data_IF_288707694238
#
_entry.id   IF_288707694238
#
_cell.length_a   1.000
_cell.length_b   1.000
_cell.length_c   1.000
_cell.angle_alpha   90.00
_cell.angle_beta   90.00
_cell.angle_gamma   90.00
#
_symmetry.space_group_name_H-M   'P 1'
#
loop_
_entity.id
_entity.type
_entity.pdbx_description
1 polymer ?
#
# COMPACT_ATOMS: atom_id res chain seq x y z
N UNK A 1 23.88 18.91 5.08
CA UNK A 1 22.39 19.48 5.59
C UNK A 1 21.55 18.14 6.15
N UNK A 2 21.42 18.77 7.40
CA UNK A 2 20.45 17.45 8.20
C UNK A 2 19.19 17.07 7.70
N UNK A 3 18.91 15.85 6.61
CA UNK A 3 18.12 15.63 6.41
C UNK A 3 16.74 15.17 7.40
N UNK A 4 15.74 15.97 7.50
CA UNK A 4 14.83 15.72 8.98
C UNK A 4 14.23 13.77 8.66
N UNK A 5 14.76 13.28 9.54
CA UNK A 5 14.44 11.72 9.51
C UNK A 5 12.54 11.44 9.16
N UNK A 6 11.83 12.51 9.66
CA UNK A 6 10.63 13.18 9.92
C UNK A 6 9.89 12.97 8.19
N UNK A 7 10.77 13.98 7.72
CA UNK A 7 10.51 14.26 6.26
C UNK A 7 10.55 12.97 5.36
N UNK A 8 11.61 12.44 5.19
CA UNK A 8 12.48 11.42 4.82
C UNK A 8 11.03 10.08 4.72
N UNK A 9 10.86 10.02 6.24
CA UNK A 9 10.12 8.57 6.25
C UNK A 9 8.58 9.51 5.72
N UNK A 10 7.83 10.67 5.68
CA UNK A 10 7.00 11.09 5.21
C UNK A 10 6.93 11.09 3.94
N UNK A 11 7.95 11.24 2.97
CA UNK A 11 8.27 10.77 1.31
C UNK A 11 8.19 9.64 1.11
N UNK A 12 8.66 8.83 1.88
CA UNK A 12 8.67 7.34 1.44
C UNK A 12 7.41 6.72 1.90
N UNK A 13 7.07 6.78 2.70
CA UNK A 13 5.42 6.43 2.95
C UNK A 13 4.56 7.16 1.94
N UNK A 14 4.30 8.35 1.61
CA UNK A 14 3.74 9.18 0.46
C UNK A 14 3.92 7.89 -0.45
N UNK A 15 4.80 7.89 -1.23
CA UNK A 15 5.09 7.46 -2.46
C UNK A 15 4.55 5.86 -2.52
N UNK A 16 4.71 5.26 -1.19
CA UNK A 16 4.19 3.51 -0.85
C UNK A 16 2.76 3.31 -0.61
N UNK A 17 2.34 4.32 0.00
CA UNK A 17 1.23 4.54 0.22
C UNK A 17 0.03 3.32 0.04
N UNK A 18 -0.15 3.59 -1.19
CA UNK A 18 -1.08 2.78 -2.09
C UNK A 18 -0.97 1.37 -1.90
N UNK A 19 0.45 1.28 -2.57
CA UNK A 19 0.94 -0.37 -2.27
C UNK A 19 0.79 -1.41 -1.22
N UNK A 20 1.10 -0.42 0.37
CA UNK A 20 1.08 -0.62 1.36
C UNK A 20 -0.37 -1.20 1.39
N UNK A 21 -1.82 -0.15 0.98
CA UNK A 21 -2.70 -0.47 1.20
C UNK A 21 -3.19 -1.66 0.59
N UNK A 22 -3.48 -1.64 -0.89
CA UNK A 22 -3.83 -2.89 -1.73
C UNK A 22 -2.74 -4.09 -0.39
N UNK A 23 -1.79 -4.04 -0.45
CA UNK A 23 -1.10 -5.36 0.42
C UNK A 23 -2.12 -5.74 1.69
N UNK A 24 -2.83 -4.73 2.21
CA UNK A 24 -3.01 -4.82 3.92
C UNK A 24 -4.69 -5.28 3.39
N UNK A 25 -5.17 -4.78 2.53
CA UNK A 25 -6.87 -5.20 2.31
C UNK A 25 -6.44 -6.21 1.13
N UNK A 26 -5.73 -6.66 0.22
CA UNK A 26 -5.86 -8.09 0.00
C UNK A 26 -5.79 -9.14 1.46
N UNK A 27 -5.00 -8.86 2.73
CA UNK A 27 -4.70 -10.23 3.20
C UNK A 27 -5.67 -9.80 4.06
N UNK A 28 -7.26 -8.84 4.63
CA UNK A 28 -7.66 -8.44 5.56
C UNK A 28 -9.30 -8.21 4.85
N UNK A 29 -10.01 -9.29 5.16
CA UNK A 29 -11.40 -9.06 4.52
C UNK A 29 -11.78 -8.02 4.84
N UNK A 30 -12.19 -7.80 6.17
CA UNK A 30 -13.41 -7.01 6.77
C UNK A 30 -12.39 -5.56 6.82
N UNK A 31 -13.05 -4.23 5.64
CA UNK A 31 -12.73 -3.23 5.41
C UNK A 31 -12.25 -2.14 6.88
N UNK A 32 -13.29 -2.49 7.95
CA UNK A 32 -12.86 -1.46 8.84
C UNK A 32 -11.04 -2.12 9.83
N UNK A 33 -11.73 -3.51 9.66
CA UNK A 33 -10.11 -3.96 10.33
C UNK A 33 -8.69 -3.75 9.47
N UNK A 34 -8.95 -3.43 8.41
CA UNK A 34 -7.56 -3.84 7.47
C UNK A 34 -7.33 -2.04 7.90
N UNK A 35 -7.78 -1.13 7.52
CA UNK A 35 -7.60 0.32 8.13
C UNK A 35 -7.15 0.27 9.05
N UNK A 36 -8.00 -0.43 10.65
CA UNK A 36 -6.88 -0.20 11.58
C UNK A 36 -5.48 -0.40 11.69
N UNK A 37 -5.44 -2.18 10.83
CA UNK A 37 -4.28 -2.01 11.11
C UNK A 37 -3.27 -1.69 9.91
N UNK A 38 -3.50 -1.07 8.78
CA UNK A 38 -2.57 -0.04 8.24
C UNK A 38 -2.38 1.00 9.09
N UNK A 39 -3.33 1.91 9.47
CA UNK A 39 -3.19 3.04 11.27
C UNK A 39 -2.08 2.38 11.91
N UNK A 40 -2.29 1.25 12.33
CA UNK A 40 -1.21 1.06 13.26
C UNK A 40 0.20 0.60 12.87
N UNK A 41 0.20 -0.34 11.74
CA UNK A 41 1.66 -0.64 10.77
C UNK A 41 2.21 0.73 10.33
N UNK A 42 1.59 2.08 9.96
CA UNK A 42 2.09 3.21 9.77
C UNK A 42 2.52 3.83 11.23
N UNK A 43 2.10 3.36 12.01
CA UNK A 43 2.19 4.00 13.91
C UNK A 43 3.84 3.48 13.84
N UNK A 44 3.84 1.67 13.98
CA UNK A 44 5.31 1.32 14.09
C UNK A 44 6.18 1.34 13.22
N UNK A 45 5.74 1.59 11.84
CA UNK A 45 6.61 1.86 10.96
C UNK A 45 7.88 3.15 11.32
N UNK A 46 6.67 4.38 11.89
CA UNK A 46 7.17 5.89 12.10
C UNK A 46 8.16 5.40 13.43
N UNK A 47 7.64 4.31 14.49
CA UNK A 47 8.63 4.17 15.79
C UNK A 47 9.85 3.49 15.31
N UNK A 48 10.21 2.86 14.46
CA UNK A 48 10.76 1.84 13.56
C UNK A 48 11.90 2.21 12.71
N UNK A 49 11.40 3.71 12.37
CA UNK A 49 12.07 4.43 11.01
C UNK A 49 13.42 4.82 11.18
N UNK A 50 13.90 4.94 12.49
CA UNK A 50 15.50 4.67 12.65
C UNK A 50 16.68 3.33 12.50
N UNK A 51 15.63 2.61 12.30
CA UNK A 51 16.08 0.73 12.19
C UNK A 51 15.89 0.57 10.35
N UNK A 52 14.99 1.58 9.52
CA UNK A 52 15.42 1.48 8.58
C UNK A 52 16.60 1.75 7.74
N UNK A 53 17.37 0.75 7.21
CA UNK A 53 18.53 1.72 6.49
C UNK A 53 18.49 2.72 4.73
N UNK A 54 18.79 3.46 4.89
CA UNK A 54 18.36 4.60 3.74
C UNK A 54 18.97 3.30 2.46
N UNK A 55 18.49 3.85 1.48
CA UNK A 55 18.77 3.07 0.33
C UNK A 55 17.98 1.15 -0.05
N UNK A 56 17.89 0.82 1.16
CA UNK A 56 17.22 -0.18 0.69
C UNK A 56 15.49 -0.19 -0.04
N UNK A 57 14.64 -1.58 0.06
CA UNK A 57 13.55 -1.56 -0.58
C UNK A 57 12.70 -1.23 0.87
N UNK A 58 12.57 -0.26 0.82
CA UNK A 58 11.13 0.76 1.91
C UNK A 58 10.17 -0.47 1.52
N UNK A 59 9.70 -0.68 0.85
CA UNK A 59 7.92 -0.90 0.68
C UNK A 59 8.23 -2.40 1.34
N UNK A 60 9.19 -3.33 1.05
CA UNK A 60 9.59 -4.45 0.77
C UNK A 60 9.71 -4.69 2.59
N UNK A 61 10.37 -3.61 3.13
CA UNK A 61 10.44 -3.34 4.41
C UNK A 61 8.70 -3.55 5.29
N UNK A 62 8.17 -2.21 4.87
CA UNK A 62 6.82 -1.90 5.06
C UNK A 62 5.97 -2.73 5.08
N UNK A 63 5.72 -4.27 4.17
CA UNK A 63 5.07 -5.03 4.32
C UNK A 63 5.57 -6.01 5.00
N UNK A 64 6.64 -5.96 5.53
CA UNK A 64 6.97 -7.26 6.79
C UNK A 64 6.47 -6.43 7.87
N UNK A 65 6.35 -4.93 8.10
CA UNK A 65 5.76 -4.55 9.62
C UNK A 65 4.20 -4.76 8.97
N UNK A 66 3.64 -4.60 7.68
CA UNK A 66 2.40 -4.95 7.99
C UNK A 66 2.04 -6.48 7.85
N UNK A 67 3.07 -7.15 7.79
CA UNK A 67 2.53 -8.94 7.65
C UNK A 67 2.68 -9.18 8.98
N UNK A 68 3.45 -8.64 10.23
CA UNK A 68 3.88 -9.02 11.42
C UNK A 68 2.00 -8.33 12.32
N UNK A 69 1.96 -7.35 11.96
CA UNK A 69 0.52 -6.53 12.32
C UNK A 69 -0.73 -7.93 11.89
N UNK A 70 -1.02 -7.62 10.82
CA UNK A 70 -1.91 -9.11 10.33
C UNK A 70 -2.38 -10.37 11.04
N UNK A 71 -0.85 -10.44 11.44
CA UNK A 71 -0.24 -11.83 12.39
C UNK A 71 -1.25 -11.65 13.82
N UNK A 72 -0.52 -10.99 14.15
CA UNK A 72 -0.97 -10.07 15.62
C UNK A 72 -2.69 -9.99 15.38
N UNK A 73 -2.82 -9.38 14.51
CA UNK A 73 -4.34 -9.42 14.51
C UNK A 73 -5.36 -10.56 14.10
N UNK A 74 -4.50 -11.20 13.74
CA UNK A 74 -5.20 -13.34 12.98
C UNK A 74 -5.10 -14.02 14.46
N UNK A 75 -4.33 -13.76 15.05
CA UNK A 75 -3.70 -14.48 16.36
C UNK A 75 -4.93 -14.07 17.65
N UNK A 76 -5.28 -12.81 17.97
CA UNK A 76 -6.35 -12.28 18.69
C UNK A 76 -7.47 -12.57 18.05
N UNK A 77 -7.85 -12.75 16.97
CA UNK A 77 -8.93 -13.26 16.39
C UNK A 77 -9.22 -14.83 15.99
N UNK A 78 -8.81 -15.37 16.73
CA UNK A 78 -8.29 -16.83 16.43
C UNK A 78 -9.26 -17.59 17.46
N UNK A 79 -9.91 -16.75 18.06
CA UNK A 79 -11.30 -16.95 18.88
C UNK A 79 -12.32 -17.06 18.18
N UNK A 80 -12.36 -16.91 16.85
CA UNK A 80 -13.61 -16.69 16.05
C UNK A 80 -13.55 -17.70 14.47
N UNK A 81 -13.01 -18.98 14.86
CA UNK A 81 -12.13 -19.42 13.66
C UNK A 81 -12.12 -19.21 12.54
N UNK A 82 -10.62 -18.79 11.94
CA UNK A 82 -10.16 -18.40 10.18
C UNK A 82 -9.35 -19.59 10.11
N UNK A 83 -10.05 -20.00 9.11
CA UNK A 83 -9.32 -21.55 8.95
C UNK A 83 -7.73 -21.66 8.29
N UNK A 84 -7.23 -20.69 7.65
CA UNK A 84 -6.49 -20.55 6.81
C UNK A 84 -4.83 -20.40 8.07
N UNK A 85 -3.98 -21.49 7.41
CA UNK A 85 -2.55 -21.54 8.36
C UNK A 85 -2.08 -19.54 7.79
N UNK A 86 -0.89 -19.58 8.38
CA UNK A 86 0.40 -18.76 9.05
C UNK A 86 1.12 -19.33 7.20
N UNK A 87 1.53 -20.02 7.24
CA UNK A 87 2.05 -20.23 5.41
C UNK A 87 1.17 -19.94 3.92
N UNK A 88 0.06 -20.34 4.55
CA UNK A 88 -0.94 -19.80 3.18
C UNK A 88 -1.02 -18.26 3.10
N UNK A 89 -1.06 -17.74 3.75
CA UNK A 89 -1.41 -16.55 4.53
C UNK A 89 0.29 -15.45 3.65
N UNK A 90 1.30 -16.08 4.21
CA UNK A 90 2.40 -15.67 3.58
C UNK A 90 2.56 -15.55 2.57
N UNK A 91 1.98 -16.88 1.92
CA UNK A 91 2.05 -16.90 -0.07
C UNK A 91 1.12 -16.40 -0.64
N UNK A 92 -0.26 -15.94 -0.68
CA UNK A 92 -0.75 -14.63 -0.66
C UNK A 92 -0.65 -13.68 -0.74
N UNK A 93 -0.05 -13.13 0.65
CA UNK A 93 1.14 -11.83 1.48
C UNK A 93 1.94 -11.74 -0.50
N UNK A 94 3.04 -13.24 -0.87
CA UNK A 94 3.45 -12.64 -1.73
C UNK A 94 2.83 -12.64 -3.06
N UNK A 95 2.05 -12.86 -3.51
CA UNK A 95 1.21 -12.75 -4.65
C UNK A 95 0.27 -11.23 -5.14
N UNK A 96 -0.28 -10.73 -3.32
CA UNK A 96 -0.72 -9.69 -3.50
C UNK A 96 0.91 -8.62 -3.67
N UNK A 97 1.28 -9.04 -2.80
CA UNK A 97 2.75 -7.81 -3.81
C UNK A 97 3.43 -7.64 -4.72
N UNK A 98 3.33 -8.89 -5.31
CA UNK A 98 3.17 -9.11 -7.08
C UNK A 98 2.58 -8.34 -7.67
N UNK A 99 1.23 -8.38 -7.32
CA UNK A 99 0.32 -7.42 -8.01
C UNK A 99 0.07 -6.08 -8.07
N UNK A 100 0.28 -5.70 -6.74
CA UNK A 100 0.69 -3.99 -6.26
C UNK A 100 1.97 -3.60 -7.43
N UNK A 101 3.06 -4.74 -7.01
CA UNK A 101 4.27 -3.95 -7.72
C UNK A 101 4.25 -3.75 -9.15
N UNK A 102 3.49 -4.59 -9.68
CA UNK A 102 2.71 -4.35 -11.57
C UNK A 102 2.07 -3.26 -12.12
N UNK A 103 0.82 -3.29 -10.86
CA UNK A 103 0.19 -2.02 -10.65
C UNK A 103 0.83 -0.85 -10.67
N UNK A 104 1.96 -0.47 -9.93
CA UNK A 104 2.76 0.34 -9.46
C UNK A 104 3.75 0.73 -11.15
N UNK A 105 4.12 0.09 -11.14
CA UNK A 105 5.16 0.33 -12.55
C UNK A 105 4.24 0.46 -13.72
N UNK A 106 3.41 -0.10 -14.51
CA UNK A 106 2.12 0.42 -14.90
C UNK A 106 1.81 1.87 -15.10
N UNK A 107 1.27 2.29 -13.71
CA UNK A 107 0.75 3.73 -13.56
C UNK A 107 1.60 4.44 -13.33
N UNK A 108 3.30 4.48 -13.29
CA UNK A 108 4.19 5.10 -13.07
C UNK A 108 5.03 5.47 -14.86
N UNK A 109 4.45 4.32 -15.42
CA UNK A 109 4.99 4.30 -17.24
C UNK A 109 3.91 5.38 -17.74
N UNK A 110 2.61 5.15 -17.57
CA UNK A 110 1.23 5.74 -17.41
C UNK A 110 1.29 7.49 -17.22
N UNK A 111 1.90 7.58 -16.21
CA UNK A 111 2.29 9.06 -15.30
C UNK A 111 3.02 9.91 -16.81
N UNK A 112 4.17 9.10 -16.78
CA UNK A 112 5.63 9.47 -17.95
C UNK A 112 4.98 9.98 -19.59
N UNK A 113 3.64 8.70 -20.02
CA UNK A 113 3.47 9.09 -20.96
C UNK A 113 2.58 9.89 -20.99
N UNK A 114 1.48 10.12 -20.09
CA UNK A 114 1.11 11.85 -19.85
C UNK A 114 1.39 12.86 -19.94
N UNK A 115 2.90 12.78 -19.27
CA UNK A 115 3.85 14.15 -19.47
C UNK A 115 4.42 14.55 -20.67
N UNK A 116 4.23 13.53 -21.77
CA UNK A 116 4.94 13.35 -23.22
C UNK A 116 3.34 13.97 -23.66
N UNK A 117 2.31 14.08 -22.97
CA UNK A 117 1.65 14.61 -24.31
C UNK A 117 1.04 16.08 -23.91
N UNK A 118 0.61 16.92 -25.11
CA UNK A 118 -0.19 18.49 -24.69
C UNK A 118 -0.78 18.59 -23.31
N UNK A 119 -0.94 19.80 -22.92
CA UNK A 119 -1.22 20.30 -22.17
C UNK A 119 -2.45 20.03 -22.52
N UNK A 120 -3.60 20.31 -23.16
CA UNK A 120 -4.93 20.65 -23.61
C UNK A 120 -5.46 18.99 -23.69
N UNK A 121 -4.59 18.25 -24.12
CA UNK A 121 -5.74 16.99 -24.62
C UNK A 121 -5.00 15.90 -22.78
N UNK A 122 -4.11 16.63 -22.24
CA UNK A 122 -3.88 15.85 -20.88
C UNK A 122 -5.13 16.06 -19.84
N UNK A 123 -5.67 17.58 -19.82
CA UNK A 123 -6.17 18.22 -19.36
C UNK A 123 -8.11 17.17 -19.58
N UNK A 124 -7.75 17.12 -20.99
CA UNK A 124 -10.02 16.18 -21.07
C UNK A 124 -9.44 14.68 -20.55
N UNK A 125 -7.92 14.53 -20.72
CA UNK A 125 -7.80 12.95 -20.21
C UNK A 125 -8.15 12.79 -18.61
N UNK A 126 -7.73 13.88 -18.22
CA UNK A 126 -7.85 13.80 -16.26
C UNK A 126 -8.92 13.95 -16.34
N UNK A 127 -9.86 15.27 -16.76
CA UNK A 127 -11.47 15.17 -16.72
C UNK A 127 -12.13 14.88 -17.22
N UNK A 128 -11.85 13.34 -17.76
CA UNK A 128 -12.86 11.98 -18.18
C UNK A 128 -12.38 10.87 -17.02
N UNK A 129 -11.10 10.79 -16.60
CA UNK A 129 -10.73 9.59 -15.56
C UNK A 129 -11.62 10.35 -14.31
N UNK A 130 -11.20 11.32 -13.85
CA UNK A 130 -11.78 11.86 -12.45
C UNK A 130 -13.92 11.81 -12.60
N UNK A 131 -14.29 12.11 -14.03
CA UNK A 131 -16.03 11.89 -14.55
C UNK A 131 -15.79 10.18 -13.99
N UNK A 132 -15.04 9.42 -14.66
CA UNK A 132 -15.31 7.82 -14.39
C UNK A 132 -15.00 7.06 -13.32
N UNK A 133 -14.46 7.91 -12.19
CA UNK A 133 -14.15 7.68 -10.73
C UNK A 133 -15.13 7.59 -9.89
N UNK A 134 -15.99 8.81 -10.11
CA UNK A 134 -17.47 9.19 -9.42
C UNK A 134 -18.59 9.12 -10.40
N UNK A 135 -18.25 7.82 -11.42
CA UNK A 135 -19.67 7.29 -12.52
C UNK A 135 -20.36 6.30 -11.07
N UNK A 136 -21.43 6.63 -10.01
CA UNK A 136 -21.87 5.22 -9.63
C UNK A 136 -21.60 3.55 -10.46
N UNK A 137 -21.01 2.43 -10.21
CA UNK A 137 -21.32 1.34 -11.10
C UNK A 137 -22.58 0.93 -10.92
N UNK A 138 -23.66 1.33 -12.02
CA UNK A 138 -24.61 1.27 -12.16
C UNK A 138 -25.68 -0.35 -11.66
N UNK A 139 -26.21 0.41 -10.61
CA UNK A 139 -26.75 -0.96 -10.17
C UNK A 139 -27.79 -1.87 -11.33
#
# INVERSE_FOLDING_TARGET
>A
MSEDPSTDFLTLLARHDRALSLYVYGLVPAQADADDILQQTKLVMWKSFSQFEPGTNFIAWARKVAFHQILGYRRQAKRAHLPLSEEMLEQIGHEVAKLSDHGQARREALESCLRKLPVEHRRILLMLHDLWKHRPLCQ
#
